data_IF_638701298735
#
_entry.id   IF_638701298735
#
_cell.length_a   1.000
_cell.length_b   1.000
_cell.length_c   1.000
_cell.angle_alpha   90.00
_cell.angle_beta   90.00
_cell.angle_gamma   90.00
#
_symmetry.space_group_name_H-M   'P 1'
#
loop_
_entity.id
_entity.type
_entity.pdbx_description
1 polymer ?
#
# COMPACT_ATOMS: atom_id res chain seq x y z
N UNK A 1 8.19 16.23 -2.97
CA UNK A 1 6.78 16.20 -3.71
C UNK A 1 6.24 17.41 -4.08
N UNK A 2 6.19 17.61 -5.34
CA UNK A 2 5.46 19.49 -5.87
C UNK A 2 4.96 20.29 -4.81
N UNK A 3 3.85 19.62 -3.92
CA UNK A 3 2.92 19.39 -2.77
C UNK A 3 3.85 20.76 -1.55
N UNK A 4 4.55 19.38 -0.85
CA UNK A 4 5.29 19.68 0.16
C UNK A 4 6.65 20.85 -0.32
N UNK A 5 6.87 20.69 -1.40
CA UNK A 5 8.17 21.57 -1.69
C UNK A 5 7.38 23.19 -1.76
N UNK A 6 5.82 23.49 -1.84
CA UNK A 6 5.11 24.54 -1.95
C UNK A 6 4.59 25.00 -0.72
N UNK A 7 5.00 24.11 0.53
CA UNK A 7 4.80 23.87 2.18
C UNK A 7 3.25 23.65 2.08
N UNK A 8 2.79 22.93 1.33
CA UNK A 8 1.32 22.86 1.00
C UNK A 8 1.38 21.50 1.95
N UNK A 9 0.91 20.89 3.07
CA UNK A 9 0.77 19.65 4.28
C UNK A 9 0.09 18.74 2.90
N UNK A 10 0.95 17.66 2.92
CA UNK A 10 0.52 16.53 1.65
C UNK A 10 0.83 15.27 2.86
N UNK A 11 -0.48 13.98 2.45
CA UNK A 11 0.29 12.81 3.15
C UNK A 11 -0.55 11.69 2.25
N UNK A 12 -0.53 10.64 2.06
CA UNK A 12 -1.00 9.59 1.27
C UNK A 12 -0.92 7.88 1.85
N UNK A 13 -1.04 7.08 1.21
CA UNK A 13 -1.46 5.34 1.58
C UNK A 13 -0.92 4.72 0.73
N UNK A 14 0.45 3.81 0.65
CA UNK A 14 0.90 3.10 -0.49
C UNK A 14 1.11 1.91 0.26
N UNK A 15 0.88 0.64 -1.25
CA UNK A 15 1.38 -0.99 -0.78
C UNK A 15 3.02 -1.20 -0.62
N UNK A 16 3.78 -0.48 -1.85
CA UNK A 16 4.82 -0.64 -1.96
C UNK A 16 5.05 -0.90 -3.63
N UNK A 17 6.04 -1.06 -4.10
CA UNK A 17 6.49 -1.25 -5.31
C UNK A 17 7.56 -2.04 -5.83
N UNK A 18 8.73 -1.89 -6.31
CA UNK A 18 9.93 -2.84 -6.76
C UNK A 18 10.43 -3.41 -5.32
N UNK A 19 10.09 -2.82 -4.32
CA UNK A 19 11.09 -2.93 -3.37
C UNK A 19 10.83 -4.88 -2.97
N UNK A 20 11.93 -5.38 -2.30
CA UNK A 20 11.44 -6.50 -1.95
C UNK A 20 10.94 -6.95 -0.03
N UNK A 21 10.06 -7.72 -0.07
CA UNK A 21 9.51 -7.46 1.41
C UNK A 21 10.16 -8.38 2.04
N UNK A 22 10.83 -7.72 3.20
CA UNK A 22 11.89 -7.86 4.46
C UNK A 22 10.73 -8.87 5.27
N UNK A 23 11.70 -10.12 6.03
CA UNK A 23 10.93 -10.99 6.56
C UNK A 23 10.11 -10.18 8.19
N UNK A 24 11.13 -9.19 8.46
CA UNK A 24 10.65 -8.31 9.52
C UNK A 24 8.92 -7.82 9.08
N UNK A 25 8.55 -7.17 7.71
CA UNK A 25 8.09 -6.35 7.56
C UNK A 25 6.57 -7.56 7.21
N UNK A 26 6.95 -8.87 6.87
CA UNK A 26 6.12 -9.99 6.48
C UNK A 26 5.00 -10.11 7.82
N UNK A 27 6.18 -10.47 9.16
CA UNK A 27 5.80 -10.52 10.48
C UNK A 27 5.29 -9.68 11.03
N UNK A 28 5.62 -8.03 10.53
CA UNK A 28 4.53 -7.25 10.64
C UNK A 28 3.26 -7.18 10.66
N UNK A 29 3.17 -8.06 9.10
CA UNK A 29 1.54 -7.70 8.35
C UNK A 29 1.31 -9.16 9.05
N UNK A 30 1.47 -10.16 9.17
CA UNK A 30 1.14 -11.18 9.86
C UNK A 30 -0.09 -10.90 10.83
N UNK A 31 1.41 -10.10 11.74
CA UNK A 31 0.29 -9.77 12.74
C UNK A 31 -0.79 -8.70 13.11
N UNK A 32 -0.99 -7.89 12.10
CA UNK A 32 -1.85 -7.24 12.12
C UNK A 32 -3.13 -7.62 11.22
N UNK A 33 -2.63 -8.28 9.84
CA UNK A 33 -4.03 -8.86 9.27
C UNK A 33 -3.99 -10.36 8.80
N UNK A 34 -3.69 -11.35 9.65
CA UNK A 34 -3.28 -12.26 9.61
C UNK A 34 -2.67 -13.09 8.45
N UNK A 35 -2.76 -14.50 8.14
CA UNK A 35 -1.07 -14.87 7.39
C UNK A 35 -2.02 -15.36 6.10
N UNK A 36 -2.85 -15.05 5.67
CA UNK A 36 -3.45 -14.31 4.81
C UNK A 36 -3.48 -13.96 3.58
N UNK A 37 -3.14 -12.23 4.30
CA UNK A 37 -2.61 -11.18 4.10
C UNK A 37 -1.61 -10.81 4.16
N UNK A 38 -0.70 -11.47 4.30
CA UNK A 38 0.80 -11.30 4.90
C UNK A 38 1.84 -10.83 3.64
N UNK A 39 0.86 -11.70 2.58
CA UNK A 39 2.45 -11.66 1.62
C UNK A 39 3.58 -12.60 2.03
N UNK A 40 4.63 -12.72 1.08
CA UNK A 40 5.75 -13.28 1.39
C UNK A 40 6.89 -12.53 1.51
N UNK A 41 7.64 -13.06 2.53
CA UNK A 41 9.49 -12.02 2.38
C UNK A 41 10.22 -13.10 1.27
N UNK A 42 10.87 -11.91 1.18
CA UNK A 42 11.77 -11.92 -0.29
C UNK A 42 10.74 -11.41 -1.69
N UNK A 43 9.66 -11.62 -1.61
CA UNK A 43 8.76 -11.40 -2.75
C UNK A 43 8.69 -9.46 -2.78
N UNK A 44 8.76 -9.00 -4.72
CA UNK A 44 8.61 -8.40 -4.87
C UNK A 44 7.52 -7.80 -4.45
N UNK A 45 7.17 -6.04 -3.66
CA UNK A 45 5.79 -6.06 -3.10
C UNK A 45 4.92 -5.95 -4.33
N UNK A 46 4.97 -5.51 -5.76
CA UNK A 46 4.36 -5.73 -6.99
C UNK A 46 5.32 -6.41 -7.70
N UNK A 47 5.19 -7.54 -8.12
CA UNK A 47 6.05 -7.83 -9.21
C UNK A 47 5.74 -7.35 -10.40
N UNK A 48 4.70 -6.55 -10.80
CA UNK A 48 4.38 -5.98 -11.90
C UNK A 48 4.14 -4.77 -12.07
N UNK A 49 4.96 -3.89 -11.18
CA UNK A 49 5.09 -2.27 -11.23
C UNK A 49 5.73 -1.84 -12.78
N UNK A 50 5.22 -1.32 -13.36
CA UNK A 50 5.88 -0.79 -14.85
C UNK A 50 5.74 -1.63 -15.80
N UNK A 51 4.83 -2.98 -15.52
CA UNK A 51 5.31 -3.70 -16.43
C UNK A 51 4.10 -3.81 -17.65
N UNK A 52 3.79 -4.92 -18.28
CA UNK A 52 2.57 -5.22 -19.44
C UNK A 52 1.23 -5.98 -18.31
N UNK A 53 1.84 -6.27 -17.62
CA UNK A 53 1.12 -7.30 -16.66
C UNK A 53 -0.02 -6.75 -15.45
N UNK A 54 0.70 -5.11 -14.94
CA UNK A 54 0.06 -4.38 -14.07
C UNK A 54 -1.15 -4.22 -14.55
N UNK A 55 -2.20 -4.84 -14.40
CA UNK A 55 -3.69 -5.28 -14.75
C UNK A 55 -4.45 -5.19 -13.54
N UNK A 56 -5.57 -5.52 -13.63
CA UNK A 56 -6.95 -5.29 -12.81
C UNK A 56 -6.99 -7.12 -12.07
N UNK A 57 -5.60 -8.01 -13.35
CA UNK A 57 -5.37 -9.27 -12.57
C UNK A 57 -4.44 -9.18 -11.57
N UNK A 58 -3.66 -8.18 -11.31
CA UNK A 58 -2.49 -8.14 -10.10
C UNK A 58 -3.18 -6.85 -9.07
N UNK A 59 -4.20 -7.00 -8.51
CA UNK A 59 -4.66 -6.25 -7.41
C UNK A 59 -5.30 -7.20 -6.22
N UNK A 60 -4.16 -6.60 -5.03
CA UNK A 60 -5.01 -7.85 -3.83
C UNK A 60 -6.01 -7.07 -3.30
N UNK A 61 -7.13 -7.62 -3.52
CA UNK A 61 -8.36 -6.88 -2.60
C UNK A 61 -8.73 -6.83 -1.72
N UNK A 62 -7.79 -7.52 -0.69
CA UNK A 62 -7.54 -6.76 0.49
C UNK A 62 -7.41 -5.72 1.16
N UNK A 63 -5.86 -5.49 0.39
CA UNK A 63 -5.34 -4.02 0.28
C UNK A 63 -6.17 -3.18 -0.09
N UNK A 64 -6.72 -3.22 -1.16
CA UNK A 64 -7.25 -2.55 -2.15
C UNK A 64 -8.42 -1.69 -0.78
N UNK A 65 -9.31 -2.25 -0.52
CA UNK A 65 -10.50 -1.99 0.09
C UNK A 65 -9.94 -1.21 2.00
N UNK A 66 -9.04 -1.77 2.07
CA UNK A 66 -8.01 -1.17 3.15
C UNK A 66 -7.68 -0.01 3.30
N UNK A 67 -6.94 0.75 2.42
CA UNK A 67 -6.80 1.68 1.59
C UNK A 67 -7.84 2.84 1.25
N UNK A 68 -8.48 2.32 0.13
CA UNK A 68 -10.05 2.97 -0.01
C UNK A 68 -10.35 3.48 1.55
N UNK A 69 -10.66 2.78 2.25
CA UNK A 69 -11.35 2.90 3.83
C UNK A 69 -10.45 4.11 4.53
N UNK A 70 -8.92 3.94 4.61
CA UNK A 70 -8.13 5.30 5.00
C UNK A 70 -7.96 6.53 4.58
N UNK A 71 -8.07 6.11 2.99
CA UNK A 71 -8.44 7.78 2.36
C UNK A 71 -9.15 8.58 2.25
N UNK A 72 -10.63 7.28 2.50
CA UNK A 72 -12.00 7.87 3.12
C UNK A 72 -11.89 8.61 4.28
N UNK A 73 -11.66 7.69 5.61
CA UNK A 73 -11.38 8.48 6.98
C UNK A 73 -10.59 9.77 6.77
N UNK A 74 -9.68 9.77 5.94
CA UNK A 74 -8.97 10.77 6.11
C UNK A 74 -9.48 12.33 5.41
N UNK A 75 -10.34 12.15 4.04
CA UNK A 75 -11.04 13.01 3.98
C UNK A 75 -12.01 13.48 4.73
N UNK A 76 -12.81 12.10 5.18
CA UNK A 76 -14.01 13.00 6.61
C UNK A 76 -13.49 13.68 7.52
N UNK A 77 -11.93 13.42 8.01
CA UNK A 77 -11.81 13.93 9.40
C UNK A 77 -10.88 15.57 9.42
N UNK A 78 -10.11 15.18 8.06
CA UNK A 78 -9.25 16.20 8.25
C UNK A 78 -9.69 17.40 6.52
N UNK A 79 -10.78 16.95 5.90
CA UNK A 79 -11.58 18.00 4.92
C UNK A 79 -12.51 18.79 5.60
N UNK A 80 -12.97 19.31 6.77
CA UNK A 80 -13.90 19.88 7.21
C UNK A 80 -13.51 21.05 7.23
#
# INVERSE_FOLDING_TARGET
GPFLEACVVAGGVATGSDAIKTAVQREKYRNSVGDNNAGFAGAILDPCYHLPCDTIANIHKFGYENLIQAAAFGLEHLGQ
#
